data_IF_869275782214
#
_entry.id   IF_869275782214
#
_cell.length_a   1.000
_cell.length_b   1.000
_cell.length_c   1.000
_cell.angle_alpha   90.00
_cell.angle_beta   90.00
_cell.angle_gamma   90.00
#
_symmetry.space_group_name_H-M   'P 1'
#
loop_
_entity.id
_entity.type
_entity.pdbx_description
1 polymer ?
#
# COMPACT_ATOMS: atom_id res chain seq x y z
N UNK A 1 0.17 17.98 -11.63
CA UNK A 1 0.08 17.98 -9.52
C UNK A 1 0.73 16.56 -9.61
N UNK A 2 2.12 16.15 -9.32
CA UNK A 2 2.73 15.17 -8.58
C UNK A 2 1.62 15.34 -7.10
N UNK A 3 0.69 14.33 -6.65
CA UNK A 3 0.33 14.24 -5.15
C UNK A 3 1.48 13.11 -4.74
N UNK A 4 2.47 13.35 -4.02
CA UNK A 4 3.48 13.02 -3.28
C UNK A 4 3.08 12.76 -2.60
N UNK A 5 2.28 11.51 -1.81
CA UNK A 5 1.70 10.98 -1.01
C UNK A 5 2.37 10.35 0.73
N UNK A 6 2.06 11.11 1.43
CA UNK A 6 3.22 11.34 2.53
C UNK A 6 2.27 10.48 3.49
N UNK A 7 2.94 9.47 4.43
CA UNK A 7 2.00 8.50 4.78
C UNK A 7 3.34 8.51 6.21
N UNK A 8 2.58 8.83 7.43
CA UNK A 8 3.28 8.74 9.10
C UNK A 8 3.76 6.45 9.35
N UNK A 9 4.17 7.02 10.08
CA UNK A 9 4.11 5.67 10.32
C UNK A 9 3.05 5.17 10.84
N UNK A 10 2.01 5.93 12.03
CA UNK A 10 0.62 5.61 12.34
C UNK A 10 -0.27 5.59 11.24
N UNK A 11 0.01 6.39 10.18
CA UNK A 11 -1.33 6.44 9.28
C UNK A 11 -0.86 5.09 8.47
N UNK A 12 0.45 5.28 7.91
CA UNK A 12 0.68 3.64 7.39
C UNK A 12 -0.08 2.36 8.49
N UNK A 13 0.11 2.16 9.83
CA UNK A 13 -0.53 1.24 10.31
C UNK A 13 -1.90 1.16 10.05
N UNK A 14 -2.43 2.20 10.37
CA UNK A 14 -3.68 2.39 10.04
C UNK A 14 -4.43 2.22 8.72
N UNK A 15 -3.41 2.23 7.80
CA UNK A 15 -4.15 1.56 6.49
C UNK A 15 -3.64 0.33 6.49
N UNK A 16 -2.70 -0.42 6.46
CA UNK A 16 -2.49 -2.23 6.61
C UNK A 16 -3.10 -2.20 7.66
N UNK A 17 -3.66 -2.38 8.52
CA UNK A 17 -4.92 -2.97 9.32
C UNK A 17 -6.25 -2.96 8.50
N UNK A 18 -6.70 -1.68 7.98
CA UNK A 18 -8.02 -1.68 7.25
C UNK A 18 -7.84 -2.72 6.00
N UNK A 19 -6.93 -2.42 5.35
CA UNK A 19 -6.82 -3.52 4.29
C UNK A 19 -6.57 -5.36 4.56
N UNK A 20 -6.10 -5.26 5.42
CA UNK A 20 -6.14 -6.86 6.50
C UNK A 20 -7.56 -7.19 6.97
N UNK A 21 -8.29 -6.21 7.48
CA UNK A 21 -9.85 -6.54 7.91
C UNK A 21 -10.73 -6.39 6.69
N UNK A 22 -9.88 -5.63 5.71
CA UNK A 22 -11.09 -5.85 4.51
C UNK A 22 -10.81 -7.03 3.19
N UNK A 23 -9.87 -7.67 4.24
CA UNK A 23 -9.27 -9.50 3.59
C UNK A 23 -8.76 -8.64 1.65
N UNK A 24 -8.19 -7.74 1.62
CA UNK A 24 -7.22 -7.61 0.55
C UNK A 24 -5.73 -7.67 1.02
N UNK A 25 -5.32 -8.08 2.00
CA UNK A 25 -4.12 -9.08 2.20
C UNK A 25 -4.33 -9.70 3.27
N UNK A 26 -2.99 -10.99 3.60
CA UNK A 26 -3.46 -11.99 4.85
C UNK A 26 -2.73 -11.01 5.98
N UNK A 27 -2.63 -11.81 6.80
CA UNK A 27 -2.21 -11.72 8.26
C UNK A 27 -0.49 -11.41 8.25
N UNK A 28 -0.14 -12.26 7.32
CA UNK A 28 1.43 -12.56 7.28
C UNK A 28 1.77 -11.30 6.44
N UNK A 29 1.33 -10.65 5.54
CA UNK A 29 1.11 -9.33 4.44
C UNK A 29 1.34 -8.53 5.46
N UNK A 30 0.02 -8.24 6.52
CA UNK A 30 0.09 -7.26 7.19
C UNK A 30 1.49 -7.36 8.41
N UNK A 31 2.23 -8.37 8.71
CA UNK A 31 3.16 -8.37 9.41
C UNK A 31 4.32 -7.83 8.60
N UNK A 32 4.50 -8.53 7.01
CA UNK A 32 5.69 -7.98 6.66
C UNK A 32 5.36 -6.34 6.16
N UNK A 33 4.41 -5.80 5.96
CA UNK A 33 4.21 -4.37 5.74
C UNK A 33 4.48 -3.46 6.84
N UNK A 34 4.03 -3.92 8.29
CA UNK A 34 4.59 -3.43 9.44
C UNK A 34 5.65 -3.44 10.08
N UNK A 35 6.25 -4.30 9.51
CA UNK A 35 7.92 -4.85 10.09
C UNK A 35 8.52 -3.33 8.72
N UNK A 36 8.44 -3.19 7.42
CA UNK A 36 9.12 -2.54 6.54
C UNK A 36 8.69 -1.23 6.88
N UNK A 37 7.88 -0.83 7.83
CA UNK A 37 7.51 0.97 7.55
C UNK A 37 8.08 1.78 8.81
N UNK A 38 8.98 0.37 9.63
CA UNK A 38 9.66 0.28 10.82
C UNK A 38 11.22 0.83 10.48
N UNK A 39 10.84 0.08 9.26
CA UNK A 39 12.62 0.73 8.49
C UNK A 39 13.26 1.75 8.76
N UNK A 40 14.32 1.91 9.11
CA UNK A 40 14.56 3.36 9.23
C UNK A 40 15.86 3.66 8.12
N UNK A 41 15.63 2.91 7.43
CA UNK A 41 16.89 3.33 5.87
C UNK A 41 15.61 2.74 5.17
N UNK A 42 15.22 2.97 3.36
CA UNK A 42 15.10 2.54 2.52
C UNK A 42 15.84 2.53 1.17
N UNK A 43 16.96 1.27 0.57
CA UNK A 43 17.81 1.22 -0.01
C UNK A 43 19.05 2.43 0.36
N UNK A 44 19.05 1.94 1.92
CA UNK A 44 20.10 3.02 2.15
C UNK A 44 20.05 4.28 2.26
N UNK A 45 19.39 5.21 2.27
CA UNK A 45 18.69 6.46 2.57
C UNK A 45 17.79 6.59 3.63
N UNK A 46 17.67 7.36 4.55
CA UNK A 46 16.52 7.94 5.21
C UNK A 46 15.38 7.67 5.09
N UNK A 47 14.57 6.67 5.72
CA UNK A 47 13.35 6.59 5.18
C UNK A 47 11.91 7.86 5.29
N UNK A 48 11.73 8.50 4.25
CA UNK A 48 10.82 9.56 4.23
C UNK A 48 9.68 8.76 4.55
N UNK A 49 8.35 10.03 4.68
CA UNK A 49 6.94 9.52 4.66
C UNK A 49 6.66 9.12 3.04
N UNK A 50 7.20 9.73 2.25
CA UNK A 50 6.99 9.53 0.87
C UNK A 50 7.10 8.14 0.48
N UNK A 51 8.65 7.56 1.03
CA UNK A 51 8.98 6.60 0.48
C UNK A 51 8.42 5.58 1.46
N UNK A 52 7.81 5.41 2.47
CA UNK A 52 6.80 4.51 3.38
C UNK A 52 5.65 4.16 2.30
N UNK A 53 4.92 5.36 1.88
CA UNK A 53 3.83 5.43 0.97
C UNK A 53 4.34 4.47 -0.80
N UNK A 54 5.51 4.92 -1.14
CA UNK A 54 5.86 3.92 -1.95
C UNK A 54 6.12 2.42 -1.97
N UNK A 55 6.89 2.57 -0.75
CA UNK A 55 7.36 1.24 -0.42
C UNK A 55 5.59 -0.29 -0.22
N UNK A 56 4.89 1.06 0.65
CA UNK A 56 3.52 0.20 0.66
C UNK A 56 3.03 -0.52 -0.18
N UNK A 57 3.01 0.65 -1.51
CA UNK A 57 2.41 0.80 -3.00
C UNK A 57 3.00 -0.39 -3.67
N UNK A 58 4.32 -0.42 -3.53
CA UNK A 58 5.17 -1.10 -4.36
C UNK A 58 5.54 -2.45 -4.15
N UNK A 59 5.65 -2.73 -2.93
CA UNK A 59 5.34 -4.16 -2.32
C UNK A 59 4.19 -5.09 -2.01
N UNK A 60 3.80 -4.22 -1.72
CA UNK A 60 2.78 -4.79 -0.79
C UNK A 60 1.34 -4.29 -1.23
N UNK A 61 1.31 -2.95 -2.54
CA UNK A 61 -0.41 -3.24 -3.19
C UNK A 61 -0.87 -2.14 -2.25
N UNK A 62 -0.21 -1.72 -1.45
CA UNK A 62 -1.26 -0.93 -0.04
C UNK A 62 -1.06 0.46 -0.76
N UNK A 63 -2.67 1.02 -1.39
CA UNK A 63 -2.47 2.67 -1.58
C UNK A 63 -3.35 3.39 -0.36
N UNK A 64 -3.12 4.69 -0.08
CA UNK A 64 -3.46 4.99 0.71
C UNK A 64 -4.95 5.94 -0.17
N UNK A 65 -4.74 6.06 -1.37
CA UNK A 65 -5.58 6.47 -1.74
C UNK A 65 -6.85 5.52 -2.35
N UNK A 66 -8.73 5.84 -1.56
CA UNK A 66 -9.60 5.19 -2.18
C UNK A 66 -9.25 5.71 -3.74
N UNK A 67 -8.25 4.94 -4.37
CA UNK A 67 -8.61 4.87 -5.62
C UNK A 67 -9.50 3.63 -5.63
N UNK A 68 -10.97 4.20 -5.66
CA UNK A 68 -11.96 3.06 -6.33
C UNK A 68 -11.41 2.38 -8.06
N UNK A 69 -10.75 1.06 -8.02
CA UNK A 69 -10.53 0.99 -8.88
C UNK A 69 -11.41 0.27 -9.90
N UNK A 70 -12.20 1.73 -10.38
CA UNK A 70 -13.56 1.81 -11.10
C UNK A 70 -12.27 1.85 -12.30
N UNK A 71 -13.42 0.38 -12.81
CA UNK A 71 -13.02 0.23 -14.29
C UNK A 71 -11.63 -0.39 -14.10
N UNK A 72 -11.09 -1.91 -13.69
CA UNK A 72 -10.72 -2.72 -14.50
C UNK A 72 -11.43 -2.83 -15.83
N UNK A 73 -11.32 -2.62 -16.88
CA UNK A 73 -12.15 -3.21 -17.92
C UNK A 73 -12.47 -5.06 -17.72
N UNK A 74 -13.25 -5.38 -16.93
CA UNK A 74 -13.74 -6.65 -16.81
C UNK A 74 -13.35 -6.99 -18.58
N UNK A 75 -12.60 -7.63 -18.47
CA UNK A 75 -12.42 -8.86 -19.54
C UNK A 75 -13.60 -9.32 -20.11
N UNK A 76 -14.78 -8.84 -20.89
CA UNK A 76 -15.77 -9.73 -21.44
C UNK A 76 -15.33 -11.23 -21.51
N UNK A 77 -15.47 -12.28 -20.54
CA UNK A 77 -16.11 -13.16 -21.66
C UNK A 77 -16.62 -13.32 -22.67
N UNK A 78 -16.35 -13.03 -23.70
CA UNK A 78 -17.27 -13.04 -25.29
C UNK A 78 -17.27 -14.44 -26.11
N UNK A 79 -17.76 -15.53 -25.16
CA UNK A 79 -17.15 -16.48 -26.32
C UNK A 79 -18.20 -16.31 -27.65
N UNK A 80 -17.86 -16.67 -28.59
CA UNK A 80 -18.43 -16.53 -29.93
C UNK A 80 -17.23 -17.06 -30.89
#
# INVERSE_FOLDING_TARGET
MRNTATTTIRQAFDLIERHREAGWITQEAAGRAQRAIRERLYYGNPMTTAHRARMLALRFGIVATASTVRTLPQRAGGAE
#
